data_IF_479794368724
#
_entry.id   IF_479794368724
#
_cell.length_a   1.000
_cell.length_b   1.000
_cell.length_c   1.000
_cell.angle_alpha   90.00
_cell.angle_beta   90.00
_cell.angle_gamma   90.00
#
_symmetry.space_group_name_H-M   'P 1'
#
loop_
_entity.id
_entity.type
_entity.pdbx_description
1 polymer ?
#
# COMPACT_ATOMS: atom_id res chain seq x y z
N UNK A 1 -3.91 -16.01 2.49
CA UNK A 1 -4.38 -16.26 1.13
C UNK A 1 -5.68 -16.00 0.38
N UNK A 2 -6.34 -16.61 0.48
CA UNK A 2 -7.91 -16.84 0.08
C UNK A 2 -8.55 -14.78 0.48
N UNK A 3 -8.36 -14.45 1.43
CA UNK A 3 -8.50 -13.00 2.03
C UNK A 3 -8.10 -11.91 0.85
N UNK A 4 -7.03 -12.36 0.53
CA UNK A 4 -6.02 -11.29 -0.07
C UNK A 4 -6.74 -11.28 -1.57
N UNK A 5 -7.14 -12.30 -2.13
CA UNK A 5 -7.74 -12.77 -3.42
C UNK A 5 -9.43 -11.96 -3.24
N UNK A 6 -10.02 -12.07 -2.11
CA UNK A 6 -11.11 -11.68 -2.33
C UNK A 6 -11.16 -9.84 -2.23
N UNK A 7 -9.93 -9.52 -1.98
CA UNK A 7 -9.89 -7.77 -1.76
C UNK A 7 -9.56 -7.53 -2.63
N UNK A 8 -9.41 -8.44 -3.71
CA UNK A 8 -9.53 -7.94 -5.18
C UNK A 8 -7.74 -7.57 -5.75
N UNK A 9 -6.71 -7.85 -4.88
CA UNK A 9 -5.39 -8.09 -5.25
C UNK A 9 -5.22 -8.84 -6.36
N UNK A 10 -4.33 -8.06 -7.51
CA UNK A 10 -4.15 -8.38 -8.48
C UNK A 10 -3.05 -9.97 -8.46
N UNK A 11 -3.37 -10.75 -8.99
CA UNK A 11 -2.43 -11.68 -8.97
C UNK A 11 -1.00 -11.82 -9.07
N UNK A 12 -0.60 -10.86 -10.31
CA UNK A 12 1.01 -10.66 -10.17
C UNK A 12 1.77 -9.88 -9.14
N UNK A 13 1.29 -9.18 -8.32
CA UNK A 13 1.48 -8.56 -6.86
C UNK A 13 1.76 -10.10 -5.33
N UNK A 14 0.95 -10.56 -5.74
CA UNK A 14 0.74 -12.11 -4.86
C UNK A 14 1.61 -12.60 -4.72
N UNK A 15 2.29 -13.11 -6.75
CA UNK A 15 3.02 -13.96 -6.86
C UNK A 15 4.23 -13.31 -6.43
N UNK A 16 4.58 -12.01 -7.23
CA UNK A 16 6.36 -11.47 -6.23
C UNK A 16 6.51 -11.17 -4.83
N UNK A 17 5.21 -11.43 -4.32
CA UNK A 17 5.31 -11.06 -2.26
C UNK A 17 5.81 -12.75 -2.05
N UNK A 18 5.12 -13.67 -2.55
CA UNK A 18 5.49 -15.08 -2.81
C UNK A 18 6.59 -15.39 -2.89
N UNK A 19 7.27 -14.83 -3.84
CA UNK A 19 8.83 -15.03 -4.30
C UNK A 19 9.68 -14.47 -3.40
N UNK A 20 9.42 -13.28 -2.86
CA UNK A 20 9.87 -12.50 -1.61
C UNK A 20 9.68 -13.56 -1.03
N UNK A 21 8.10 -13.90 0.09
CA UNK A 21 8.28 -14.57 0.59
C UNK A 21 9.30 -15.83 1.10
N UNK A 22 9.39 -16.76 0.05
CA UNK A 22 10.46 -17.83 -0.21
C UNK A 22 11.95 -17.34 -0.05
N UNK A 23 12.37 -16.22 -0.82
CA UNK A 23 13.73 -15.89 -0.41
C UNK A 23 14.33 -15.54 0.52
N UNK A 24 13.22 -15.11 1.45
CA UNK A 24 13.47 -14.57 2.84
C UNK A 24 13.27 -15.42 4.55
N UNK A 25 12.59 -16.72 3.27
CA UNK A 25 12.43 -17.27 4.63
C UNK A 25 11.22 -17.46 5.89
N UNK A 26 10.09 -16.42 5.57
CA UNK A 26 9.80 -15.98 6.40
C UNK A 26 8.45 -16.72 7.09
N UNK A 27 7.53 -16.51 7.86
CA UNK A 27 6.54 -16.50 8.15
C UNK A 27 5.21 -16.47 7.69
N UNK A 28 4.32 -17.56 6.97
CA UNK A 28 2.98 -16.77 6.28
C UNK A 28 2.46 -15.87 6.76
N UNK A 29 2.58 -15.47 8.11
CA UNK A 29 1.41 -14.24 8.71
C UNK A 29 2.25 -13.22 8.14
N UNK A 30 3.64 -12.97 7.96
CA UNK A 30 4.05 -11.31 7.14
C UNK A 30 3.27 -11.07 6.11
N UNK A 31 3.25 -12.34 4.69
CA UNK A 31 2.52 -12.16 3.84
C UNK A 31 1.66 -11.01 3.41
N UNK A 32 0.54 -10.64 3.66
CA UNK A 32 -0.29 -9.88 3.79
C UNK A 32 0.77 -8.01 3.75
N UNK A 33 1.68 -8.48 4.60
CA UNK A 33 2.34 -6.73 4.75
C UNK A 33 3.62 -7.26 3.53
N UNK A 34 4.08 -8.21 2.77
CA UNK A 34 5.13 -8.11 1.79
C UNK A 34 4.24 -8.06 0.30
N UNK A 35 2.87 -8.45 -0.03
CA UNK A 35 2.17 -7.83 -0.71
C UNK A 35 1.99 -6.57 -0.44
N UNK A 36 1.81 -5.94 0.53
CA UNK A 36 1.62 -4.08 0.30
C UNK A 36 3.01 -3.80 0.10
N UNK A 37 4.21 -4.15 0.73
CA UNK A 37 5.50 -3.66 -0.39
C UNK A 37 5.98 -4.07 -1.21
N UNK A 38 5.03 -5.01 -2.26
CA UNK A 38 5.23 -5.73 -3.46
C UNK A 38 4.24 -4.03 -4.14
N UNK A 39 2.96 -3.76 -3.64
CA UNK A 39 2.55 -2.82 -4.72
C UNK A 39 2.65 -1.32 -4.02
N UNK A 40 3.34 -1.03 -2.97
CA UNK A 40 3.92 0.02 -2.98
C UNK A 40 5.16 0.45 -3.50
N UNK A 41 5.81 -0.56 -3.38
CA UNK A 41 7.06 -0.45 -4.81
C UNK A 41 6.81 -0.72 -6.12
N UNK A 42 5.96 -0.68 -6.51
CA UNK A 42 4.90 -0.80 -7.60
C UNK A 42 4.70 0.86 -7.77
N UNK A 43 4.18 1.49 -7.27
CA UNK A 43 3.48 2.57 -7.06
C UNK A 43 4.42 3.95 -6.94
N UNK A 44 5.80 3.72 -6.16
CA UNK A 44 6.93 4.27 -6.43
C UNK A 44 7.72 4.59 -7.53
N UNK A 45 7.72 3.42 -8.54
CA UNK A 45 7.91 3.42 -9.76
C UNK A 45 7.76 4.81 -10.75
N UNK A 46 6.74 5.11 -10.74
CA UNK A 46 6.24 6.44 -10.97
C UNK A 46 6.59 7.55 -10.25
N UNK A 47 7.54 8.60 -10.40
CA UNK A 47 7.71 9.52 -9.53
C UNK A 47 6.27 10.67 -9.17
N UNK A 48 5.87 10.32 -8.21
CA UNK A 48 5.15 11.44 -7.87
C UNK A 48 5.91 13.11 -7.79
N UNK A 49 4.98 14.32 -8.40
CA UNK A 49 5.88 14.99 -7.87
C UNK A 49 5.69 15.38 -6.33
N UNK A 50 6.62 16.04 -5.44
CA UNK A 50 6.24 15.90 -4.49
C UNK A 50 5.55 17.68 -3.98
N UNK A 51 4.98 17.42 -3.50
CA UNK A 51 3.58 18.40 -2.75
C UNK A 51 3.89 18.73 -1.59
N UNK A 52 4.74 19.86 -1.08
CA UNK A 52 4.68 19.99 0.30
C UNK A 52 3.17 20.34 0.97
N UNK A 53 2.97 19.83 2.34
CA UNK A 53 1.52 19.44 2.86
C UNK A 53 1.30 21.26 2.94
N UNK A 54 0.20 21.82 2.45
CA UNK A 54 -0.30 23.25 3.07
C UNK A 54 -1.71 23.55 3.48
N UNK A 55 -1.21 23.53 4.23
CA UNK A 55 -2.85 23.70 5.67
C UNK A 55 -3.96 24.52 4.33
N UNK A 56 -5.25 23.49 4.25
CA UNK A 56 -6.27 24.47 3.61
C UNK A 56 -6.25 26.02 4.19
N UNK A 57 -6.79 26.96 3.20
CA UNK A 57 -6.74 28.32 3.72
C UNK A 57 -8.20 28.45 4.08
N UNK A 58 -9.04 27.68 4.14
CA UNK A 58 -10.67 27.34 4.68
C UNK A 58 -10.56 26.02 5.50
N UNK A 59 -10.42 26.30 7.14
CA UNK A 59 -10.31 24.93 7.52
C UNK A 59 -11.30 24.49 7.30
N UNK A 60 -12.64 25.26 7.80
CA UNK A 60 -14.10 25.10 8.14
C UNK A 60 -14.21 23.71 6.81
N UNK A 61 -13.98 24.68 5.93
CA UNK A 61 -14.60 23.60 4.44
C UNK A 61 -13.52 22.62 4.86
N UNK A 62 -12.41 22.60 4.87
CA UNK A 62 -11.75 20.81 4.40
C UNK A 62 -11.69 20.27 5.68
N UNK A 63 -12.38 20.58 7.07
CA UNK A 63 -12.30 19.40 8.11
C UNK A 63 -13.46 19.79 9.13
N UNK A 64 -14.85 20.41 8.55
CA UNK A 64 -15.67 20.42 9.06
C UNK A 64 -15.69 21.64 10.20
N UNK A 65 -16.94 22.14 10.55
CA UNK A 65 -17.09 23.32 11.98
C UNK A 65 -17.08 22.36 13.61
N UNK A 66 -16.33 21.43 13.34
CA UNK A 66 -16.42 20.67 14.77
C UNK A 66 -15.19 20.17 15.10
N UNK A 67 -14.46 20.70 15.65
CA UNK A 67 -13.33 20.84 16.21
C UNK A 67 -13.21 21.40 18.05
#
# INVERSE_FOLDING_TARGET
MRKLLDEGIAPAHLRAALERHRVKGLSPSVLPSLVHEVMNAAASATPAAHRAWTNPTDVVAAYGDEL
#
